data_IF_154653335690
#
_entry.id   IF_154653335690
#
_cell.length_a   1.000
_cell.length_b   1.000
_cell.length_c   1.000
_cell.angle_alpha   90.00
_cell.angle_beta   90.00
_cell.angle_gamma   90.00
#
_symmetry.space_group_name_H-M   'P 1'
#
loop_
_entity.id
_entity.type
_entity.pdbx_description
1 polymer ?
#
# COMPACT_ATOMS: atom_id res chain seq x y z
N UNK A 1 -1.37 17.56 28.63
CA UNK A 1 -1.06 17.94 27.21
C UNK A 1 -1.41 16.62 25.98
N UNK A 2 -2.34 16.71 25.36
CA UNK A 2 -2.53 15.35 24.15
C UNK A 2 -1.83 15.97 23.19
N UNK A 3 -0.18 15.49 22.93
CA UNK A 3 0.17 15.37 21.59
C UNK A 3 -0.52 14.94 20.67
N UNK A 4 -1.34 15.57 19.57
CA UNK A 4 -1.88 15.65 18.35
C UNK A 4 0.03 15.12 17.19
N UNK A 5 -0.12 13.66 17.15
CA UNK A 5 0.62 13.71 16.02
C UNK A 5 -0.13 13.46 14.68
N UNK A 6 0.59 14.87 14.21
CA UNK A 6 0.18 15.20 12.66
C UNK A 6 0.59 13.66 11.99
N UNK A 7 0.20 12.80 12.21
CA UNK A 7 0.82 12.53 10.38
C UNK A 7 0.19 13.28 9.71
N UNK A 8 1.63 13.09 9.11
CA UNK A 8 1.49 14.26 7.70
C UNK A 8 -0.06 13.49 6.73
N UNK A 9 -0.85 14.68 5.87
CA UNK A 9 -1.73 14.08 5.51
C UNK A 9 -2.10 12.23 5.53
N UNK A 10 -3.10 12.14 6.64
CA UNK A 10 -3.03 10.42 5.91
C UNK A 10 -3.85 10.57 4.72
N UNK A 11 -3.74 9.82 3.62
CA UNK A 11 -4.06 9.76 2.38
C UNK A 11 -5.53 9.10 2.41
N UNK A 12 -5.93 8.32 3.34
CA UNK A 12 -7.47 8.25 3.37
C UNK A 12 -7.48 6.42 2.85
N UNK A 13 -8.14 6.01 3.03
CA UNK A 13 -8.36 4.30 2.43
C UNK A 13 -8.18 4.20 0.83
N UNK A 14 -6.96 3.54 0.68
CA UNK A 14 -5.95 3.55 -1.15
C UNK A 14 -6.86 2.05 -1.33
N UNK A 15 -7.39 2.41 -2.56
CA UNK A 15 -7.59 0.40 -3.49
C UNK A 15 -6.85 0.82 -4.47
N UNK A 16 -6.13 -0.62 -5.02
CA UNK A 16 -5.60 -0.50 -6.23
C UNK A 16 -5.98 -1.95 -6.77
N UNK A 17 -6.24 -1.31 -8.18
CA UNK A 17 -6.77 -2.80 -9.15
C UNK A 17 -5.77 -3.18 -9.99
N UNK A 18 -5.38 -4.62 -10.23
CA UNK A 18 -4.48 -5.03 -11.00
C UNK A 18 -5.38 -6.33 -11.72
N UNK A 19 -5.56 -5.61 -13.21
CA UNK A 19 -5.48 -6.16 -14.42
C UNK A 19 -4.99 -6.65 -14.42
N UNK A 20 -5.25 -8.24 -14.73
CA UNK A 20 -4.43 -9.68 -15.04
C UNK A 20 -3.12 -9.92 -14.28
N UNK A 21 -3.95 -9.42 -12.54
CA UNK A 21 -3.10 -10.24 -11.50
C UNK A 21 -2.00 -11.97 -11.61
N UNK A 22 -2.85 -12.89 -12.59
CA UNK A 22 -2.11 -13.69 -12.96
C UNK A 22 -0.61 -13.40 -13.61
N UNK A 23 -0.38 -12.27 -13.95
CA UNK A 23 0.49 -12.09 -14.87
C UNK A 23 1.76 -12.51 -14.71
N UNK A 24 3.00 -12.65 -15.26
CA UNK A 24 4.50 -12.93 -14.51
C UNK A 24 5.00 -11.38 -14.02
N UNK A 25 4.79 -10.26 -14.77
CA UNK A 25 4.74 -8.98 -13.68
C UNK A 25 4.45 -8.97 -12.42
N UNK A 26 3.25 -9.46 -12.31
CA UNK A 26 2.79 -8.84 -10.80
C UNK A 26 3.25 -10.04 -9.74
N UNK A 27 3.23 -11.33 -10.59
CA UNK A 27 3.98 -12.07 -9.59
C UNK A 27 5.37 -11.67 -9.47
N UNK A 28 6.06 -11.68 -10.16
CA UNK A 28 7.85 -10.85 -10.37
C UNK A 28 8.19 -10.22 -9.27
N UNK A 29 7.47 -8.93 -9.77
CA UNK A 29 8.06 -7.62 -9.69
C UNK A 29 6.79 -6.70 -8.32
N UNK A 30 4.60 -6.53 -9.18
CA UNK A 30 4.61 -5.31 -8.57
C UNK A 30 4.01 -6.37 -6.89
N UNK A 31 3.35 -7.42 -6.79
CA UNK A 31 3.59 -7.94 -5.73
C UNK A 31 4.48 -7.48 -5.03
N UNK A 32 5.92 -8.28 -5.64
CA UNK A 32 6.83 -8.29 -4.07
C UNK A 32 6.95 -6.76 -3.66
N UNK A 33 6.78 -5.51 -4.90
CA UNK A 33 7.12 -4.37 -4.34
C UNK A 33 6.18 -3.97 -3.62
N UNK A 34 4.97 -3.82 -4.07
CA UNK A 34 4.23 -3.81 -2.41
C UNK A 34 4.22 -3.90 -1.18
N UNK A 35 4.32 -5.46 -1.40
CA UNK A 35 4.67 -6.21 -0.01
C UNK A 35 6.08 -5.71 0.50
N UNK A 36 6.85 -5.18 -0.07
CA UNK A 36 8.59 -4.79 0.55
C UNK A 36 8.06 -3.22 0.64
N UNK A 37 6.73 -2.19 0.44
CA UNK A 37 6.53 -0.98 0.59
C UNK A 37 5.39 -1.45 2.15
N UNK A 38 4.71 -2.34 2.18
CA UNK A 38 4.33 -2.78 3.23
C UNK A 38 4.90 -3.09 4.63
N UNK A 39 5.35 -3.18 4.38
CA UNK A 39 6.94 -3.70 5.79
C UNK A 39 7.89 -2.48 5.97
N UNK A 40 7.94 -1.72 5.37
CA UNK A 40 8.09 0.07 5.04
C UNK A 40 7.16 0.39 5.71
N UNK A 41 5.94 0.50 6.08
CA UNK A 41 5.29 1.43 6.00
C UNK A 41 4.87 2.51 5.58
N UNK A 42 5.00 2.23 3.99
CA UNK A 42 4.64 3.21 3.06
C UNK A 42 3.41 4.01 2.68
N UNK A 43 2.43 2.35 2.90
CA UNK A 43 0.96 1.85 2.23
C UNK A 43 0.33 3.06 3.66
N UNK A 44 -0.97 3.27 2.79
CA UNK A 44 -2.18 4.02 3.87
C UNK A 44 -1.86 2.59 4.84
N UNK A 45 -2.34 3.12 6.14
CA UNK A 45 -3.12 1.74 7.18
C UNK A 45 -4.17 1.04 6.89
N UNK A 46 -5.26 1.99 5.90
CA UNK A 46 -6.11 1.20 4.94
C UNK A 46 -5.65 1.02 3.61
N UNK A 47 -5.06 -0.28 3.14
CA UNK A 47 -4.51 -0.46 1.74
C UNK A 47 -5.16 -2.09 1.17
N UNK A 48 -6.09 -1.73 -0.33
CA UNK A 48 -6.39 -3.07 -0.38
C UNK A 48 -6.30 -3.17 -1.85
N UNK A 49 -5.50 -4.59 -2.41
CA UNK A 49 -5.69 -5.13 -3.61
C UNK A 49 -6.50 -5.80 -4.26
N UNK A 50 -7.34 -5.13 -5.14
CA UNK A 50 -8.50 -5.88 -5.78
C UNK A 50 -7.58 -6.38 -7.65
#
# INVERSE_FOLDING_TARGET
MRFVNRKGADPGPVTVVIFGASGDLVQRKLIPALFSNFLKKRLPDEFRIV
#
